data_IF_234171999210
#
_entry.id   IF_234171999210
#
_cell.length_a   1.000
_cell.length_b   1.000
_cell.length_c   1.000
_cell.angle_alpha   90.00
_cell.angle_beta   90.00
_cell.angle_gamma   90.00
#
_symmetry.space_group_name_H-M   'P 1'
#
loop_
_entity.id
_entity.type
_entity.pdbx_description
1 polymer ?
#
# COMPACT_ATOMS: atom_id res chain seq x y z
N UNK A 1 75.23 22.55 26.51
CA UNK A 1 74.23 23.21 26.70
C UNK A 1 73.53 22.49 25.26
N UNK A 2 73.29 21.16 25.44
CA UNK A 2 72.40 20.16 24.90
C UNK A 2 71.12 20.55 24.76
N UNK A 3 70.20 20.76 23.39
CA UNK A 3 68.74 20.71 23.48
C UNK A 3 68.15 19.71 22.53
N UNK A 4 67.60 18.85 23.98
CA UNK A 4 66.85 17.61 23.21
C UNK A 4 65.31 18.25 22.44
N UNK A 5 65.40 17.86 21.12
CA UNK A 5 63.95 18.18 20.55
C UNK A 5 63.16 17.00 20.82
N UNK A 6 62.25 17.04 21.68
CA UNK A 6 61.38 15.77 21.73
C UNK A 6 60.01 15.85 20.27
N UNK A 7 60.47 15.25 19.79
CA UNK A 7 59.23 15.32 18.58
C UNK A 7 58.19 14.50 19.35
N UNK A 8 56.81 15.09 19.52
CA UNK A 8 55.35 14.58 19.73
C UNK A 8 54.55 13.99 18.92
N UNK A 9 54.39 12.64 18.54
CA UNK A 9 54.07 12.32 17.10
C UNK A 9 52.26 11.96 17.89
N UNK A 10 51.25 12.41 17.61
CA UNK A 10 50.15 13.16 17.59
C UNK A 10 49.48 12.06 16.68
N UNK A 11 49.31 10.70 16.99
CA UNK A 11 48.57 9.53 16.36
C UNK A 11 46.73 10.09 16.28
N UNK A 12 46.27 10.65 14.87
CA UNK A 12 45.28 10.95 14.83
C UNK A 12 44.61 9.04 15.00
N UNK A 13 44.10 8.92 16.21
CA UNK A 13 42.87 7.72 15.95
C UNK A 13 41.65 8.23 15.00
N UNK A 14 41.13 7.98 14.17
CA UNK A 14 40.58 8.18 13.54
C UNK A 14 39.25 7.46 14.12
N UNK A 15 38.25 7.63 14.91
CA UNK A 15 37.18 7.07 15.42
C UNK A 15 36.45 7.05 13.69
N UNK A 16 36.25 5.92 13.61
CA UNK A 16 35.79 5.60 12.37
C UNK A 16 33.91 5.21 13.33
N UNK A 17 32.87 6.47 13.63
CA UNK A 17 31.97 5.48 13.60
C UNK A 17 31.02 5.00 13.02
N UNK A 18 31.62 4.02 13.03
CA UNK A 18 30.37 2.70 12.02
C UNK A 18 28.78 3.23 13.09
N UNK A 19 28.22 3.92 12.18
CA UNK A 19 26.78 3.83 12.34
C UNK A 19 26.20 2.52 11.89
N UNK A 20 25.04 2.24 12.81
CA UNK A 20 25.11 0.39 12.99
C UNK A 20 23.92 0.60 11.68
N UNK A 21 24.33 -0.12 10.52
CA UNK A 21 23.53 -0.27 9.35
C UNK A 21 21.95 -0.91 9.76
N UNK A 22 20.98 0.13 9.42
CA UNK A 22 19.79 -0.59 9.50
C UNK A 22 19.66 -2.37 8.89
N UNK A 23 18.82 -3.14 9.88
CA UNK A 23 18.91 -4.54 9.01
C UNK A 23 17.38 -4.75 8.66
N UNK A 24 17.19 -5.38 7.84
CA UNK A 24 15.42 -5.71 7.29
C UNK A 24 15.73 -6.78 6.51
N UNK A 25 14.94 -8.00 7.44
CA UNK A 25 14.64 -9.25 5.97
C UNK A 25 14.25 -9.31 4.64
N UNK A 26 14.32 -9.83 3.89
CA UNK A 26 14.47 -10.19 2.32
C UNK A 26 11.88 -9.70 2.38
N UNK A 27 11.73 -9.05 1.65
CA UNK A 27 10.35 -9.17 1.62
C UNK A 27 9.61 -8.18 3.08
N UNK A 28 11.01 -8.09 4.06
CA UNK A 28 10.13 -7.05 5.20
C UNK A 28 9.82 -5.52 4.60
N UNK A 29 9.36 -4.93 5.33
CA UNK A 29 9.34 -3.91 5.31
C UNK A 29 10.37 -2.49 5.66
N UNK A 30 11.03 -1.85 5.23
CA UNK A 30 11.83 -0.94 5.80
C UNK A 30 11.36 0.73 5.22
N UNK A 31 10.84 1.58 6.44
CA UNK A 31 10.50 2.56 6.55
C UNK A 31 11.67 3.91 6.84
N UNK A 32 11.66 4.97 5.97
CA UNK A 32 12.10 6.66 5.85
C UNK A 32 11.04 7.05 6.33
N UNK A 33 11.73 7.81 7.32
CA UNK A 33 10.41 8.89 8.27
C UNK A 33 11.35 9.78 7.92
N UNK A 34 10.58 11.18 6.83
CA UNK A 34 11.35 12.80 6.72
C UNK A 34 10.29 14.16 6.90
N UNK A 35 10.68 14.68 8.26
CA UNK A 35 10.10 15.61 8.77
C UNK A 35 9.98 16.93 7.72
N UNK A 36 9.25 17.50 7.30
CA UNK A 36 9.02 18.49 5.93
C UNK A 36 7.86 19.38 6.65
N UNK A 37 8.13 20.65 6.63
CA UNK A 37 7.08 21.15 6.88
C UNK A 37 7.14 22.32 5.44
N UNK A 38 6.22 22.18 4.22
CA UNK A 38 5.59 22.38 3.30
C UNK A 38 4.20 23.43 3.20
N UNK A 39 4.47 24.46 2.10
CA UNK A 39 3.76 25.51 2.18
C UNK A 39 2.58 24.59 0.84
N UNK A 40 1.29 25.09 1.16
CA UNK A 40 0.19 24.44 0.41
C UNK A 40 -0.70 22.97 0.75
N UNK A 41 -0.73 22.01 0.18
CA UNK A 41 -1.60 21.09 -0.14
C UNK A 41 -0.13 20.13 0.35
N UNK A 42 0.22 18.94 1.30
CA UNK A 42 1.51 18.36 1.26
C UNK A 42 1.30 16.65 0.29
N UNK A 43 -0.19 17.15 0.15
CA UNK A 43 -0.35 16.24 -0.73
C UNK A 43 0.02 15.99 -2.15
N UNK A 44 0.09 16.75 -2.46
CA UNK A 44 0.41 17.54 -4.12
C UNK A 44 2.68 17.33 -4.38
N UNK A 45 2.94 16.91 -3.21
CA UNK A 45 4.65 17.22 -3.08
C UNK A 45 4.68 15.51 -3.81
N UNK A 46 5.58 15.61 -4.76
CA UNK A 46 6.07 14.70 -5.38
C UNK A 46 7.47 14.19 -4.60
N UNK A 47 7.55 13.23 -4.25
CA UNK A 47 8.73 12.30 -3.16
C UNK A 47 9.05 10.81 -3.81
N UNK A 48 10.21 10.51 -4.00
CA UNK A 48 10.64 9.40 -4.49
C UNK A 48 12.10 8.95 -4.12
N UNK A 49 11.98 7.87 -3.72
CA UNK A 49 13.43 7.17 -3.80
C UNK A 49 14.23 6.16 -4.62
N UNK A 50 15.23 5.94 -4.88
CA UNK A 50 15.91 5.10 -5.69
C UNK A 50 16.79 3.84 -4.50
N UNK A 51 16.58 3.34 -4.69
CA UNK A 51 17.33 2.36 -3.85
C UNK A 51 17.70 1.32 -4.95
N UNK A 52 19.18 0.93 -4.73
CA UNK A 52 19.99 0.41 -5.74
C UNK A 52 20.71 -0.95 -4.65
N UNK A 53 20.60 -1.78 -5.06
CA UNK A 53 21.00 -3.51 -4.33
C UNK A 53 21.61 -4.10 -5.21
N UNK A 54 21.78 -5.27 -4.46
CA UNK A 54 23.03 -6.11 -5.45
C UNK A 54 22.62 -6.63 -7.18
N UNK A 55 21.81 -7.03 -7.30
CA UNK A 55 21.03 -7.36 -8.49
C UNK A 55 20.00 -6.69 -9.26
N UNK A 56 19.64 -5.22 -8.58
CA UNK A 56 18.42 -4.42 -9.35
C UNK A 56 18.28 -3.06 -8.60
N UNK A 57 17.70 -2.63 -9.22
CA UNK A 57 17.39 -1.17 -8.75
C UNK A 57 16.21 -0.61 -9.04
N UNK A 58 15.38 -0.55 -7.62
CA UNK A 58 13.38 -0.22 -7.88
C UNK A 58 13.68 1.20 -7.23
N UNK A 59 12.76 2.12 -7.74
CA UNK A 59 12.03 3.36 -7.44
C UNK A 59 11.12 3.35 -6.85
N UNK A 60 10.88 3.53 -5.41
CA UNK A 60 9.65 3.67 -4.82
C UNK A 60 9.29 5.22 -4.26
N UNK A 61 7.79 5.07 -4.71
CA UNK A 61 7.03 7.05 -4.59
C UNK A 61 6.84 7.07 -2.52
N UNK A 62 7.01 8.10 -2.03
CA UNK A 62 6.91 8.45 -0.85
C UNK A 62 5.91 9.06 -0.35
N UNK A 63 5.14 9.18 0.64
CA UNK A 63 3.80 10.13 0.32
C UNK A 63 3.57 10.70 2.02
N UNK A 64 2.74 11.66 1.86
CA UNK A 64 2.84 12.73 3.13
C UNK A 64 1.98 11.58 4.24
N UNK A 65 2.12 11.61 5.36
CA UNK A 65 1.62 10.75 6.80
C UNK A 65 1.21 11.57 7.56
N UNK A 66 0.90 12.71 7.38
CA UNK A 66 0.31 14.24 8.43
C UNK A 66 1.40 14.19 9.48
N UNK A 67 0.91 15.67 9.66
CA UNK A 67 2.23 16.32 11.24
C UNK A 67 2.87 16.12 10.51
N UNK A 68 3.84 17.24 9.23
CA UNK A 68 4.61 17.87 8.40
C UNK A 68 5.69 16.57 8.64
N UNK A 69 5.02 15.21 8.25
CA UNK A 69 5.95 14.23 8.02
C UNK A 69 5.78 13.38 6.41
N UNK A 70 6.86 13.29 5.71
CA UNK A 70 6.67 12.93 4.61
C UNK A 70 7.49 10.95 4.70
N UNK A 71 7.04 10.13 4.16
CA UNK A 71 7.69 8.81 4.55
C UNK A 71 7.88 7.72 3.16
N UNK A 72 8.63 7.32 3.13
CA UNK A 72 9.17 6.37 2.06
C UNK A 72 9.23 4.89 2.84
N UNK A 73 8.81 4.06 2.04
CA UNK A 73 8.19 2.62 2.30
C UNK A 73 9.15 1.43 1.27
N UNK A 74 9.88 1.05 1.82
CA UNK A 74 10.55 -0.21 0.74
C UNK A 74 10.55 -1.73 0.87
N UNK A 75 10.60 -2.37 0.55
CA UNK A 75 10.87 -3.63 0.41
C UNK A 75 12.16 -4.23 -0.38
N UNK A 76 12.93 -4.45 0.28
CA UNK A 76 14.25 -4.81 -0.36
C UNK A 76 14.06 -6.42 -0.80
N UNK A 77 14.21 -6.93 -2.40
CA UNK A 77 13.72 -8.34 -2.65
C UNK A 77 15.16 -9.31 -3.46
N UNK A 78 15.97 -8.55 -2.33
CA UNK A 78 17.38 -9.87 -2.72
C UNK A 78 18.27 -9.37 -1.56
N UNK A 79 18.97 -10.38 -1.19
CA UNK A 79 19.72 -10.16 0.48
C UNK A 79 21.11 -9.30 0.08
N UNK A 80 21.62 -7.99 0.77
CA UNK A 80 22.87 -7.88 0.92
C UNK A 80 22.25 -6.50 1.20
N UNK A 81 23.29 -5.13 1.28
CA UNK A 81 23.51 -3.66 0.93
C UNK A 81 22.51 -3.37 -0.23
N UNK A 82 21.93 -2.62 0.40
CA UNK A 82 21.16 -1.47 -0.73
C UNK A 82 21.47 -0.10 0.20
N UNK A 83 21.49 0.51 -1.00
CA UNK A 83 21.91 2.38 -0.87
C UNK A 83 20.33 2.78 -1.20
N UNK A 84 20.67 4.01 -0.70
CA UNK A 84 19.28 4.95 -1.74
C UNK A 84 19.42 6.54 -1.51
N UNK A 85 18.97 6.78 -2.81
CA UNK A 85 18.98 8.39 -2.89
C UNK A 85 17.29 8.82 -3.13
N UNK A 86 17.00 9.92 -2.16
CA UNK A 86 15.30 10.68 -2.53
C UNK A 86 15.92 11.92 -3.43
N UNK A 87 14.33 11.76 -4.22
CA UNK A 87 14.65 12.76 -5.33
C UNK A 87 13.05 13.76 -4.68
N UNK A 88 13.22 14.80 -4.80
CA UNK A 88 11.71 15.72 -4.51
C UNK A 88 12.38 17.39 -4.67
N UNK A 89 11.60 17.88 -5.26
CA UNK A 89 11.50 20.01 -5.28
C UNK A 89 11.45 20.43 -4.08
N UNK A 90 11.80 19.55 -2.81
CA UNK A 90 11.65 20.01 -1.59
C UNK A 90 13.08 20.15 -1.01
N UNK A 91 13.53 21.26 -0.91
CA UNK A 91 14.61 20.76 -0.19
C UNK A 91 15.58 19.60 0.85
N UNK A 92 14.36 19.33 2.15
CA UNK A 92 15.22 19.35 2.75
C UNK A 92 14.61 17.45 2.50
N UNK A 93 14.18 16.94 1.66
CA UNK A 93 13.36 15.94 1.12
C UNK A 93 14.31 15.21 -0.19
N UNK A 94 14.85 16.41 -0.73
CA UNK A 94 15.94 15.56 -2.04
C UNK A 94 17.67 15.11 -1.51
N UNK A 95 17.50 14.59 -2.33
CA UNK A 95 18.92 13.85 -2.14
C UNK A 95 19.65 13.34 -0.88
N UNK A 96 18.06 12.68 0.16
CA UNK A 96 18.38 11.94 1.26
C UNK A 96 18.93 10.88 1.26
N UNK A 97 20.32 10.61 1.50
CA UNK A 97 20.72 9.16 1.21
C UNK A 97 21.19 8.38 2.49
N UNK A 98 20.92 7.16 2.60
CA UNK A 98 20.86 5.94 3.61
C UNK A 98 21.75 4.66 2.98
N UNK A 99 21.89 3.54 3.93
CA UNK A 99 22.23 2.52 3.59
C UNK A 99 21.48 1.41 4.26
N UNK A 100 20.92 0.20 4.46
CA UNK A 100 20.51 -0.98 4.61
C UNK A 100 20.76 -1.92 4.59
N UNK A 101 20.92 -3.11 5.39
CA UNK A 101 21.46 -4.53 5.10
C UNK A 101 20.29 -5.33 5.01
N UNK A 102 20.10 -5.96 3.85
CA UNK A 102 18.79 -7.04 3.63
C UNK A 102 19.45 -8.31 4.20
N UNK A 103 18.68 -8.81 5.18
CA UNK A 103 19.35 -10.50 5.72
C UNK A 103 18.15 -11.29 5.42
N UNK A 104 18.46 -12.76 5.74
CA UNK A 104 17.79 -13.52 4.82
C UNK A 104 16.62 -13.43 5.56
N UNK A 105 15.15 -13.95 5.00
CA UNK A 105 13.56 -13.58 5.17
C UNK A 105 13.50 -14.96 6.23
N UNK A 106 12.48 -13.69 7.18
CA UNK A 106 12.56 -14.57 8.84
C UNK A 106 11.76 -16.27 8.67
N UNK A 107 11.18 -16.85 9.41
CA UNK A 107 10.12 -18.13 9.32
C UNK A 107 9.18 -17.90 9.06
N UNK A 108 7.94 -18.16 8.04
CA UNK A 108 6.91 -17.79 7.16
C UNK A 108 7.02 -16.68 6.36
N UNK A 109 8.09 -15.80 6.05
CA UNK A 109 8.18 -15.13 5.41
C UNK A 109 8.62 -15.56 3.72
N UNK A 110 7.65 -15.65 2.86
CA UNK A 110 8.51 -16.22 1.50
C UNK A 110 8.10 -15.28 0.61
N UNK A 111 7.80 -13.99 0.83
CA UNK A 111 7.95 -13.24 -0.05
C UNK A 111 6.19 -13.28 -0.44
N UNK A 112 6.29 -12.04 -1.82
CA UNK A 112 5.22 -11.72 -2.11
C UNK A 112 4.09 -12.99 -3.24
N UNK A 113 3.12 -13.55 -3.04
CA UNK A 113 2.79 -14.45 -4.13
C UNK A 113 2.89 -13.81 -5.82
N UNK A 114 2.89 -14.65 -6.47
CA UNK A 114 3.75 -14.36 -7.95
C UNK A 114 2.75 -15.48 -8.73
N UNK A 115 2.42 -15.67 -10.00
CA UNK A 115 1.91 -16.15 -11.27
C UNK A 115 3.07 -17.40 -11.31
N UNK A 116 2.72 -18.68 -11.65
CA UNK A 116 3.25 -19.34 -11.57
C UNK A 116 3.10 -20.79 -12.86
N UNK A 117 3.27 -20.29 -13.97
CA UNK A 117 2.84 -20.75 -15.47
C UNK A 117 1.35 -20.08 -15.19
N UNK A 118 0.73 -21.26 -16.28
CA UNK A 118 -0.87 -20.26 -16.75
C UNK A 118 -1.74 -20.55 -15.79
N UNK A 119 -1.75 -21.69 -14.12
CA UNK A 119 -2.96 -22.07 -13.68
C UNK A 119 -2.58 -22.01 -12.19
N UNK A 120 -1.06 -21.54 -12.18
CA UNK A 120 -0.80 -21.69 -10.68
C UNK A 120 -0.47 -20.13 -10.12
N UNK A 121 0.04 -20.52 -8.65
CA UNK A 121 0.77 -19.53 -8.02
C UNK A 121 1.94 -19.83 -6.91
N UNK A 122 2.67 -19.26 -6.90
CA UNK A 122 3.93 -19.64 -5.69
C UNK A 122 4.30 -18.03 -5.31
N UNK A 123 4.93 -18.42 -4.10
CA UNK A 123 5.55 -17.20 -3.13
C UNK A 123 6.92 -17.01 -4.36
N UNK A 124 7.40 -15.66 -4.01
CA UNK A 124 8.48 -14.90 -4.51
C UNK A 124 9.83 -15.99 -4.12
N UNK A 125 10.20 -17.16 -3.09
CA UNK A 125 10.85 -18.19 -2.44
C UNK A 125 10.68 -19.33 -3.39
N UNK A 126 9.86 -19.64 -4.08
CA UNK A 126 9.24 -20.55 -4.92
C UNK A 126 8.71 -21.75 -4.47
N UNK A 127 8.05 -21.39 -3.25
CA UNK A 127 6.96 -21.92 -2.18
C UNK A 127 5.64 -21.64 -3.11
N UNK A 128 5.34 -23.23 -3.35
CA UNK A 128 4.08 -23.33 -3.75
C UNK A 128 2.61 -22.47 -3.35
N UNK A 129 2.06 -22.11 -3.83
CA UNK A 129 0.41 -20.90 -3.31
C UNK A 129 -0.66 -21.91 -3.75
N UNK A 130 -1.79 -22.14 -3.13
CA UNK A 130 -2.77 -22.86 -3.19
C UNK A 130 -3.88 -21.84 -2.56
N UNK A 131 -4.66 -21.18 -3.49
CA UNK A 131 -5.45 -19.81 -2.57
C UNK A 131 -6.28 -20.43 -2.16
N UNK A 132 -6.92 -20.36 -1.18
CA UNK A 132 -8.10 -20.84 -0.32
C UNK A 132 -9.01 -19.68 0.65
N UNK A 133 -9.43 -19.22 -0.34
CA UNK A 133 -10.02 -18.08 0.21
C UNK A 133 -11.19 -17.52 0.58
N UNK A 134 -11.45 -16.64 1.51
CA UNK A 134 -13.16 -16.00 1.85
C UNK A 134 -13.18 -14.83 1.71
N UNK A 135 -14.22 -14.37 1.51
CA UNK A 135 -14.55 -12.71 1.34
C UNK A 135 -15.21 -12.26 2.88
N UNK A 136 -14.99 -11.40 3.23
CA UNK A 136 -15.36 -10.46 4.47
C UNK A 136 -15.31 -8.73 4.07
N UNK A 137 -16.15 -8.16 3.02
CA UNK A 137 -15.90 -6.86 2.71
C UNK A 137 -15.39 -6.01 4.30
N UNK A 138 -16.15 -5.71 4.72
CA UNK A 138 -16.42 -4.78 5.90
C UNK A 138 -15.75 -5.00 7.43
N UNK A 139 -14.69 -6.04 6.93
CA UNK A 139 -14.37 -6.46 9.08
C UNK A 139 -13.29 -5.15 9.30
N UNK A 140 -12.80 -4.58 8.82
CA UNK A 140 -11.90 -3.09 8.67
C UNK A 140 -12.95 -2.26 9.44
N UNK A 141 -13.81 -1.86 8.90
CA UNK A 141 -14.86 -1.21 9.17
C UNK A 141 -15.42 -1.22 10.14
N UNK A 142 -16.27 -1.99 10.54
CA UNK A 142 -16.89 -2.02 11.75
C UNK A 142 -16.31 -1.86 13.15
N UNK A 143 -17.25 -1.02 13.81
CA UNK A 143 -16.71 -0.36 15.15
C UNK A 143 -16.53 -1.87 16.05
N UNK A 144 -15.63 -1.11 16.78
CA UNK A 144 -15.59 -2.69 18.05
C UNK A 144 -14.02 -3.26 18.11
N UNK A 145 -14.43 -4.62 18.60
CA UNK A 145 -12.92 -5.83 18.42
C UNK A 145 -13.24 -6.38 17.33
N UNK A 146 -14.15 -6.10 16.36
CA UNK A 146 -14.47 -6.37 15.04
C UNK A 146 -13.30 -7.46 13.92
N UNK A 147 -12.50 -6.21 14.31
CA UNK A 147 -11.11 -6.84 13.45
C UNK A 147 -10.03 -7.53 13.88
N UNK A 148 -10.29 -7.71 15.09
CA UNK A 148 -9.71 -8.68 15.93
C UNK A 148 -10.25 -9.91 15.90
N UNK A 149 -11.25 -10.14 16.38
CA UNK A 149 -12.15 -11.15 16.27
C UNK A 149 -11.92 -11.93 14.96
N UNK A 150 -12.20 -11.43 13.60
CA UNK A 150 -11.90 -11.89 12.37
C UNK A 150 -10.64 -12.18 11.66
N UNK A 151 -9.38 -11.57 12.48
CA UNK A 151 -8.06 -12.09 12.42
C UNK A 151 -7.99 -13.44 13.14
N UNK A 152 -8.74 -13.62 14.38
CA UNK A 152 -8.76 -14.64 15.13
C UNK A 152 -9.47 -15.83 14.57
N UNK A 153 -10.47 -15.80 14.13
CA UNK A 153 -10.89 -16.55 13.03
C UNK A 153 -10.57 -16.82 11.84
N UNK A 154 -10.08 -16.10 11.45
CA UNK A 154 -9.12 -16.86 10.21
C UNK A 154 -7.62 -17.37 10.60
N UNK A 155 -7.31 -17.41 11.76
CA UNK A 155 -6.08 -17.98 12.74
C UNK A 155 -6.02 -19.48 12.51
N UNK A 156 -7.45 -19.30 12.83
CA UNK A 156 -8.07 -21.11 13.32
C UNK A 156 -8.76 -21.67 11.96
N UNK A 157 -8.60 -21.04 10.76
CA UNK A 157 -9.11 -21.33 10.00
C UNK A 157 -7.94 -21.89 8.87
N UNK A 158 -8.69 -22.59 8.04
CA UNK A 158 -7.67 -22.91 7.34
C UNK A 158 -7.82 -21.76 5.71
N UNK A 159 -8.12 -20.82 5.78
CA UNK A 159 -8.01 -19.84 4.65
C UNK A 159 -6.86 -18.84 4.78
N UNK A 160 -6.27 -18.99 3.43
CA UNK A 160 -4.54 -18.12 3.55
C UNK A 160 -5.06 -17.00 2.68
N UNK A 161 -5.78 -16.53 2.48
CA UNK A 161 -6.44 -15.48 1.26
C UNK A 161 -8.27 -14.71 1.86
N UNK A 162 -8.15 -13.37 2.19
CA UNK A 162 -9.25 -12.58 2.36
C UNK A 162 -9.66 -11.49 1.51
N UNK A 163 -10.71 -11.39 0.31
CA UNK A 163 -10.96 -10.39 -0.53
C UNK A 163 -11.87 -9.38 0.61
N UNK A 164 -11.38 -8.21 0.32
CA UNK A 164 -11.82 -6.61 1.66
C UNK A 164 -12.03 -5.82 0.88
N UNK A 165 -12.81 -4.86 1.40
CA UNK A 165 -13.01 -3.31 0.46
C UNK A 165 -12.01 -2.37 1.17
N UNK A 166 -11.75 -1.70 0.39
CA UNK A 166 -10.51 -0.48 0.82
C UNK A 166 -11.60 0.51 1.51
N UNK A 167 -13.09 0.84 0.43
CA UNK A 167 -13.70 1.64 0.96
C UNK A 167 -14.94 1.23 2.11
N UNK A 168 -15.48 1.92 2.36
CA UNK A 168 -16.89 1.34 3.34
C UNK A 168 -17.86 1.24 2.64
N UNK A 169 -18.91 -0.14 2.48
CA UNK A 169 -19.90 0.32 1.78
C UNK A 169 -21.28 0.25 3.07
N UNK A 170 -22.66 0.30 2.16
CA UNK A 170 -23.98 0.35 2.76
C UNK A 170 -24.69 -0.38 2.19
N UNK A 171 -24.56 -1.68 2.44
CA UNK A 171 -25.64 -2.60 1.93
C UNK A 171 -26.62 -2.68 3.37
N UNK A 172 -26.65 -2.40 4.29
CA UNK A 172 -27.78 -1.86 5.55
C UNK A 172 -27.89 -0.58 5.77
N UNK A 173 -28.87 -0.69 5.38
CA UNK A 173 -29.67 1.16 5.58
C UNK A 173 -29.63 1.64 7.19
N UNK A 174 -29.43 0.87 7.91
CA UNK A 174 -29.18 0.80 9.61
C UNK A 174 -27.64 0.38 9.79
N UNK A 175 -26.53 0.39 8.69
CA UNK A 175 -25.27 0.03 8.63
C UNK A 175 -24.81 1.64 9.67
N UNK A 176 -24.15 1.54 10.13
CA UNK A 176 -23.96 2.62 11.58
C UNK A 176 -22.77 3.37 10.63
N UNK A 177 -22.86 4.79 10.59
CA UNK A 177 -21.67 5.50 10.21
C UNK A 177 -20.18 5.52 10.75
N UNK A 178 -19.43 5.64 9.42
CA UNK A 178 -17.89 5.17 9.72
C UNK A 178 -17.23 6.08 10.35
N UNK A 179 -16.48 5.78 10.91
CA UNK A 179 -16.14 6.50 12.57
C UNK A 179 -14.93 7.34 11.40
N UNK A 180 -14.58 6.66 10.21
CA UNK A 180 -13.47 7.36 9.37
C UNK A 180 -13.43 7.09 8.09
N UNK A 181 -13.09 8.45 7.27
CA UNK A 181 -13.51 8.40 6.20
C UNK A 181 -11.77 8.31 5.06
N UNK A 182 -11.76 7.95 4.03
CA UNK A 182 -10.13 8.39 3.36
C UNK A 182 -9.86 9.78 3.02
N UNK A 183 -10.65 10.30 2.72
CA UNK A 183 -10.76 11.31 2.43
C UNK A 183 -11.03 12.84 3.06
N UNK A 184 -10.61 14.02 2.98
CA UNK A 184 -11.12 14.89 4.41
C UNK A 184 -12.62 15.98 3.79
N UNK A 185 -12.63 15.74 5.04
CA UNK A 185 -14.50 16.62 4.51
C UNK A 185 -14.47 17.91 4.76
N UNK A 186 -14.86 18.46 3.36
CA UNK A 186 -15.11 19.91 3.21
C UNK A 186 -16.17 20.37 3.89
N UNK A 187 -17.33 19.89 3.46
CA UNK A 187 -18.55 20.18 4.60
C UNK A 187 -19.60 19.24 4.72
N UNK A 188 -20.53 18.92 5.47
CA UNK A 188 -21.34 18.29 5.41
C UNK A 188 -22.74 18.57 5.22
N UNK A 189 -23.39 18.33 4.75
CA UNK A 189 -25.12 18.63 4.60
C UNK A 189 -26.04 17.84 5.14
N UNK A 190 -27.42 17.52 4.96
CA UNK A 190 -28.09 16.90 5.55
C UNK A 190 -29.38 16.91 4.07
N UNK A 191 -29.83 15.78 3.79
CA UNK A 191 -31.10 15.30 3.00
C UNK A 191 -32.09 15.50 3.59
N UNK A 192 -33.16 15.38 2.22
CA UNK A 192 -34.72 16.09 3.03
C UNK A 192 -34.84 14.47 4.43
N UNK A 193 -34.41 13.36 4.30
CA UNK A 193 -34.73 12.14 5.75
C UNK A 193 -33.45 12.59 6.70
N UNK A 194 -32.78 13.69 6.80
CA UNK A 194 -31.87 13.91 7.84
C UNK A 194 -30.47 13.47 7.89
N UNK A 195 -30.17 12.37 6.93
CA UNK A 195 -28.91 12.07 6.44
C UNK A 195 -27.71 12.95 6.19
N UNK A 196 -26.51 12.24 6.69
CA UNK A 196 -25.56 13.35 6.30
C UNK A 196 -25.27 12.88 4.72
N UNK A 197 -24.96 14.29 4.17
CA UNK A 197 -23.82 14.28 2.86
C UNK A 197 -22.94 15.19 3.15
N UNK A 198 -22.01 14.14 2.61
CA UNK A 198 -20.28 14.63 2.53
C UNK A 198 -20.23 15.16 1.38
N UNK A 199 -19.13 16.49 1.42
CA UNK A 199 -18.58 16.56 0.16
C UNK A 199 -16.94 16.93 0.52
N UNK A 200 -16.16 16.00 -0.50
CA UNK A 200 -15.01 15.86 -0.01
C UNK A 200 -14.12 16.69 -0.76
N UNK A 201 -12.60 16.94 0.34
CA UNK A 201 -11.70 17.31 -1.08
C UNK A 201 -10.96 15.88 -1.28
N UNK A 202 -11.40 15.63 -2.37
CA UNK A 202 -10.30 14.67 -3.24
C UNK A 202 -8.89 15.01 -3.01
N UNK A 203 -8.29 15.82 -2.95
CA UNK A 203 -7.29 16.55 -2.95
C UNK A 203 -6.19 16.36 -1.65
N UNK A 204 -7.02 15.79 -0.62
CA UNK A 204 -6.20 16.01 0.89
C UNK A 204 -7.25 14.29 1.07
N UNK A 205 -6.12 13.54 1.74
CA UNK A 205 -6.02 12.51 1.97
C UNK A 205 -6.43 12.44 3.65
N UNK A 206 -6.93 11.17 4.61
CA UNK A 206 -6.85 11.41 5.56
C UNK A 206 -5.48 9.90 6.26
N UNK A 207 -4.93 10.24 6.50
CA UNK A 207 -3.60 9.58 6.90
C UNK A 207 -4.21 8.19 7.97
N UNK A 208 -4.64 8.53 9.08
CA UNK A 208 -5.44 7.67 10.37
C UNK A 208 -5.91 6.59 9.40
N UNK A 209 -6.97 6.88 8.47
CA UNK A 209 -7.85 6.11 7.90
C UNK A 209 -6.88 5.02 6.74
N UNK A 210 -5.71 5.75 6.30
CA UNK A 210 -5.04 4.64 5.47
C UNK A 210 -4.09 3.74 6.90
N UNK A 211 -3.27 4.40 7.60
CA UNK A 211 -2.78 3.95 8.49
C UNK A 211 -3.39 2.57 9.35
N UNK A 212 -4.75 2.44 9.58
CA UNK A 212 -5.98 1.72 9.95
C UNK A 212 -6.13 0.31 9.35
N UNK A 213 -6.11 0.56 7.77
CA UNK A 213 -5.78 -0.93 7.23
C UNK A 213 -4.62 -1.07 6.77
N UNK A 214 -3.57 -0.40 6.81
CA UNK A 214 -2.34 -0.63 6.97
C UNK A 214 -2.06 -1.72 8.24
N UNK A 215 -2.71 -1.46 9.01
CA UNK A 215 -2.61 -2.03 10.41
C UNK A 215 -3.33 -3.67 10.25
N UNK A 216 -4.76 -3.78 9.88
CA UNK A 216 -5.54 -4.37 8.97
C UNK A 216 -4.10 -5.45 8.42
N UNK A 217 -3.61 -5.43 7.44
CA UNK A 217 -3.10 -5.77 6.38
C UNK A 217 -1.58 -6.78 7.25
N UNK A 218 -1.44 -5.62 8.37
CA UNK A 218 -0.27 -6.21 8.74
C UNK A 218 -0.37 -7.46 9.73
N UNK A 219 -1.82 -7.11 10.58
CA UNK A 219 -1.77 -8.64 11.41
C UNK A 219 -2.17 -10.04 10.25
N UNK A 220 -3.22 -9.68 8.91
CA UNK A 220 -3.08 -10.95 8.51
C UNK A 220 -1.95 -11.10 7.43
N UNK A 221 -0.64 -10.40 7.71
CA UNK A 221 0.71 -11.25 7.31
C UNK A 221 1.10 -12.07 8.69
N UNK A 222 0.89 -11.23 9.47
CA UNK A 222 1.52 -11.85 10.74
C UNK A 222 0.68 -13.47 10.85
N UNK A 223 -0.41 -13.72 10.29
CA UNK A 223 -0.75 -15.22 10.41
C UNK A 223 -0.87 -15.77 9.18
N UNK A 224 -0.27 -15.11 8.33
CA UNK A 224 0.57 -15.98 7.01
C UNK A 224 -0.82 -15.99 6.17
N UNK A 225 -1.64 -15.09 6.22
CA UNK A 225 -3.01 -14.55 4.94
C UNK A 225 -2.76 -13.82 4.33
N UNK A 226 -3.00 -13.91 2.66
CA UNK A 226 -2.86 -13.03 2.02
C UNK A 226 -4.03 -11.50 1.81
N UNK A 227 -3.85 -10.48 1.45
CA UNK A 227 -4.74 -9.40 1.37
C UNK A 227 -5.45 -9.34 -0.09
N UNK A 228 -6.51 -9.63 -0.21
CA UNK A 228 -7.21 -9.37 -1.49
C UNK A 228 -7.73 -8.03 -1.54
N UNK A 229 -7.02 -7.18 -1.61
CA UNK A 229 -7.39 -5.49 -1.75
C UNK A 229 -8.55 -4.93 -2.72
N UNK A 230 -10.25 -4.91 -2.01
CA UNK A 230 -10.50 -4.37 -3.75
C UNK A 230 -10.48 -3.04 -3.41
N UNK A 231 -10.24 -2.54 -4.32
CA UNK A 231 -10.03 -0.87 -4.46
C UNK A 231 -10.88 0.20 -4.79
N UNK A 232 -12.21 -0.54 -5.36
CA UNK A 232 -13.37 0.71 -5.79
C UNK A 232 -14.40 -0.67 -5.97
N UNK A 233 -15.65 -0.85 -5.62
CA UNK A 233 -16.94 -1.23 -5.32
C UNK A 233 -18.44 -0.59 -5.60
N UNK A 234 -19.46 -0.86 -6.19
CA UNK A 234 -20.94 -0.12 -6.39
C UNK A 234 -21.58 -0.51 -5.11
N UNK A 235 -20.79 -0.46 -3.87
CA UNK A 235 -22.06 -0.94 -2.77
C UNK A 235 -21.85 -0.14 -1.55
N UNK A 236 -21.78 1.59 -2.06
CA UNK A 236 -22.00 2.57 -1.23
C UNK A 236 -23.23 3.11 -1.51
N UNK A 237 -23.83 2.56 -2.50
CA UNK A 237 -25.45 3.20 -3.29
C UNK A 237 -25.40 4.75 -3.65
N UNK A 238 -23.50 5.03 -3.72
CA UNK A 238 -24.46 6.82 -3.52
C UNK A 238 -24.15 7.26 -2.31
N UNK A 239 -23.83 6.41 -1.03
CA UNK A 239 -24.19 7.50 -0.29
C UNK A 239 -23.08 8.47 0.23
N UNK A 240 -21.70 7.78 -0.01
CA UNK A 240 -20.69 8.53 0.29
C UNK A 240 -20.17 9.18 -1.48
N UNK A 241 -20.60 8.32 -2.19
CA UNK A 241 -19.94 9.00 -3.77
C UNK A 241 -18.49 8.76 -4.27
N UNK A 242 -18.07 7.04 -3.69
CA UNK A 242 -17.05 6.83 -4.13
C UNK A 242 -17.18 5.76 -4.95
N UNK A 243 -18.28 5.39 -5.19
CA UNK A 243 -18.75 4.88 -6.28
C UNK A 243 -18.54 5.63 -7.84
N UNK A 244 -18.52 7.12 -8.08
CA UNK A 244 -18.63 7.97 -8.49
C UNK A 244 -17.24 9.35 -8.43
N UNK A 245 -16.47 8.66 -7.71
CA UNK A 245 -15.44 9.34 -8.22
C UNK A 245 -14.41 10.30 -9.34
N UNK A 246 -14.54 11.30 -9.67
CA UNK A 246 -13.87 12.36 -10.74
C UNK A 246 -12.36 11.00 -11.42
N UNK A 247 -12.18 11.16 -12.23
CA UNK A 247 -11.25 10.35 -12.82
C UNK A 247 -9.49 10.67 -12.29
N UNK A 248 -9.57 12.01 -12.07
CA UNK A 248 -8.54 12.29 -11.21
C UNK A 248 -8.13 12.49 -9.88
N UNK A 249 -9.42 12.05 -9.64
CA UNK A 249 -9.24 11.94 -7.88
C UNK A 249 -9.09 10.18 -7.91
N UNK A 250 -9.49 9.53 -8.38
CA UNK A 250 -8.89 7.97 -8.64
C UNK A 250 -7.26 7.90 -8.87
N UNK A 251 -7.06 8.39 -9.92
CA UNK A 251 -5.92 8.14 -9.88
C UNK A 251 -5.15 8.99 -9.02
N UNK A 252 -5.48 9.55 -8.40
CA UNK A 252 -4.53 10.52 -7.23
C UNK A 252 -4.63 9.58 -5.68
N UNK A 253 -6.29 8.76 -5.61
CA UNK A 253 -6.24 7.73 -4.63
C UNK A 253 -5.28 7.13 -4.95
N UNK A 254 -5.22 6.05 -6.25
CA UNK A 254 -4.28 4.74 -6.21
C UNK A 254 -3.13 5.11 -5.98
N UNK A 255 -2.55 6.22 -6.73
CA UNK A 255 -1.24 6.80 -6.60
C UNK A 255 -0.99 7.08 -5.17
N UNK A 256 -1.31 7.54 -4.41
CA UNK A 256 -0.99 7.56 -2.76
C UNK A 256 -1.58 6.54 -1.54
N UNK A 257 -2.16 5.21 -2.21
CA UNK A 257 -2.71 4.31 -1.81
C UNK A 257 -1.47 3.12 -1.91
N UNK A 258 -1.08 3.61 -3.34
CA UNK A 258 0.36 2.37 -3.80
C UNK A 258 1.45 2.72 -3.01
N UNK A 259 1.73 3.91 -3.15
CA UNK A 259 2.71 4.50 -2.33
C UNK A 259 2.96 4.32 -0.80
N UNK A 260 1.99 4.21 -0.03
CA UNK A 260 1.48 3.62 1.24
C UNK A 260 2.21 2.08 1.52
N UNK A 261 1.61 1.16 0.47
CA UNK A 261 1.21 0.19 0.56
C UNK A 261 1.96 -1.30 -0.55
N UNK A 262 2.07 -0.59 -1.51
CA UNK A 262 2.98 -1.81 -2.24
C UNK A 262 4.19 -2.26 -1.92
N UNK A 263 5.08 -2.60 0.01
CA UNK A 263 5.76 -2.89 0.53
C UNK A 263 5.39 -3.82 1.35
N UNK A 264 4.02 -3.92 1.43
CA UNK A 264 2.94 -5.32 1.90
C UNK A 264 3.44 -6.20 1.18
N UNK A 265 4.32 -7.45 1.64
CA UNK A 265 3.82 -8.80 0.74
C UNK A 265 3.19 -9.47 0.26
N UNK A 266 2.26 -9.57 1.31
CA UNK A 266 0.70 -10.09 1.43
C UNK A 266 -0.13 -9.36 0.89
N UNK A 267 -0.07 -8.49 -0.25
CA UNK A 267 -1.07 -7.59 -0.72
C UNK A 267 -1.31 -8.18 -2.29
N UNK A 268 -2.59 -8.06 -2.48
CA UNK A 268 -3.46 -8.57 -4.03
C UNK A 268 -3.75 -7.17 -4.04
N UNK A 269 -3.74 -6.57 -4.95
CA UNK A 269 -5.05 -5.54 -6.20
C UNK A 269 -6.05 -5.90 -7.04
N UNK A 270 -6.92 -5.86 -5.79
CA UNK A 270 -8.57 -6.53 -7.01
C UNK A 270 -8.90 -4.75 -7.34
N UNK A 271 -8.92 -4.55 -8.69
CA UNK A 271 -9.07 -3.01 -9.09
C UNK A 271 -10.49 -3.01 -8.72
N UNK A 272 -11.61 -3.68 -8.87
CA UNK A 272 -13.13 -3.69 -8.61
C UNK A 272 -13.49 -5.01 -8.08
N UNK A 273 -14.25 -4.89 -7.43
CA UNK A 273 -16.03 -5.70 -7.66
C UNK A 273 -16.63 -5.72 -8.00
N UNK A 274 -17.26 -6.44 -8.95
CA UNK A 274 -18.60 -5.59 -9.80
C UNK A 274 -18.70 -4.65 -10.77
N UNK A 275 -17.15 -4.02 -11.32
CA UNK A 275 -16.71 -2.87 -12.16
C UNK A 275 -18.09 -2.73 -13.19
N UNK A 276 -18.37 -3.47 -13.53
CA UNK A 276 -19.65 -2.87 -14.33
C UNK A 276 -20.98 -2.97 -13.58
N UNK A 277 -21.45 -2.98 -12.34
CA UNK A 277 -21.89 -2.14 -11.63
C UNK A 277 -21.81 -0.64 -11.11
N UNK A 278 -20.44 -0.21 -11.12
CA UNK A 278 -20.07 1.34 -11.08
C UNK A 278 -20.24 2.22 -11.97
N UNK A 279 -21.58 2.45 -12.69
CA UNK A 279 -22.05 2.73 -14.16
C UNK A 279 -21.89 4.24 -14.08
N UNK A 280 -21.38 5.27 -12.75
CA UNK A 280 -20.68 6.34 -12.84
C UNK A 280 -19.17 6.44 -13.86
N UNK A 281 -18.76 5.90 -13.38
CA UNK A 281 -17.34 5.11 -13.64
C UNK A 281 -16.89 4.47 -15.32
N UNK A 282 -16.56 5.67 -16.40
CA UNK A 282 -16.86 5.46 -18.01
C UNK A 282 -15.66 3.86 -17.57
N UNK A 283 -16.11 3.31 -18.69
CA UNK A 283 -15.17 2.38 -19.32
C UNK A 283 -13.62 2.47 -19.32
N UNK A 284 -13.64 3.25 -19.89
CA UNK A 284 -11.78 3.78 -20.33
C UNK A 284 -11.31 4.29 -18.78
N UNK A 285 -11.85 4.26 -17.85
CA UNK A 285 -11.69 4.86 -16.38
C UNK A 285 -10.92 3.48 -16.25
N UNK A 286 -11.37 2.15 -16.35
CA UNK A 286 -10.60 0.59 -15.94
C UNK A 286 -9.03 1.19 -16.83
N UNK A 287 -9.00 1.28 -17.38
CA UNK A 287 -7.89 1.08 -18.39
C UNK A 287 -6.93 1.79 -17.64
N UNK A 288 -7.22 3.54 -17.18
CA UNK A 288 -6.62 4.09 -16.64
C UNK A 288 -6.19 3.72 -15.31
N UNK A 289 -6.89 3.32 -14.52
CA UNK A 289 -6.75 2.53 -12.82
C UNK A 289 -6.03 1.61 -13.26
N UNK A 290 -5.86 0.88 -14.07
CA UNK A 290 -5.02 -0.57 -14.18
C UNK A 290 -3.81 -0.33 -14.39
N UNK A 291 -3.19 0.87 -15.48
CA UNK A 291 -2.09 1.32 -15.86
C UNK A 291 -1.13 2.35 -14.79
N UNK A 292 -2.43 2.76 -13.74
CA UNK A 292 -2.02 3.53 -12.35
C UNK A 292 -1.22 2.83 -11.39
N UNK A 293 -2.03 1.41 -11.43
CA UNK A 293 -1.48 0.45 -10.53
C UNK A 293 -0.35 -0.15 -10.79
N UNK A 294 -0.32 -0.42 -12.06
CA UNK A 294 0.99 -1.49 -12.50
C UNK A 294 2.10 -0.90 -12.42
N UNK A 295 2.02 0.45 -13.37
CA UNK A 295 3.21 1.67 -13.04
C UNK A 295 3.74 2.22 -12.12
N UNK A 296 2.63 2.11 -10.97
CA UNK A 296 2.79 2.84 -9.64
C UNK A 296 3.49 2.09 -8.58
N UNK A 297 3.20 0.58 -9.14
CA UNK A 297 3.84 -1.02 -8.06
C UNK A 297 5.36 -1.54 -8.33
N UNK A 298 6.30 -1.02 -7.70
CA UNK A 298 7.72 -1.25 -8.42
C UNK A 298 7.84 -2.67 -7.72
N UNK A 299 6.66 -3.82 -7.17
CA UNK A 299 6.57 -4.68 -6.76
C UNK A 299 6.21 -5.94 -7.75
N UNK A 300 5.00 -5.49 -8.67
CA UNK A 300 4.73 -6.01 -9.25
C UNK A 300 3.59 -7.03 -8.64
N UNK A 301 2.77 -6.88 -7.22
CA UNK A 301 2.00 -7.07 -7.29
C UNK A 301 0.41 -8.35 -7.66
N UNK A 302 -0.18 -9.22 -7.45
CA UNK A 302 -0.85 -10.02 -8.30
C UNK A 302 -2.08 -8.53 -8.11
N UNK A 303 -2.35 -8.69 -9.78
CA UNK A 303 -3.26 -7.63 -10.28
C UNK A 303 -4.57 -8.21 -10.88
N UNK A 304 -5.88 -7.59 -10.63
CA UNK A 304 -7.14 -8.25 -11.29
C UNK A 304 -8.38 -7.51 -11.43
N UNK A 305 -9.37 -7.24 -11.67
CA UNK A 305 -10.87 -7.00 -12.05
C UNK A 305 -11.43 -7.74 -11.77
N UNK A 306 -12.84 -7.63 -10.97
CA UNK A 306 -14.05 -8.68 -10.93
C UNK A 306 -15.27 -8.04 -11.35
N UNK A 307 -16.09 -8.62 -12.48
CA UNK A 307 -17.08 -8.64 -12.96
C UNK A 307 -18.49 -9.52 -12.23
N UNK A 308 -19.77 -9.04 -12.34
CA UNK A 308 -20.65 -9.53 -11.91
C UNK A 308 -21.60 -10.57 -12.79
N UNK A 309 -21.21 -9.97 -13.86
CA UNK A 309 -22.16 -10.58 -15.20
C UNK A 309 -21.64 -11.55 -15.87
N UNK A 310 -21.55 -12.67 -16.96
CA UNK A 310 -20.73 -13.83 -17.38
C UNK A 310 -20.25 -12.99 -18.47
N UNK A 311 -20.49 -11.55 -18.45
CA UNK A 311 -19.49 -11.03 -19.98
C UNK A 311 -17.68 -10.95 -19.41
N UNK A 312 -16.98 -11.44 -19.77
CA UNK A 312 -15.46 -11.72 -19.85
C UNK A 312 -15.67 -9.82 -19.75
N UNK A 313 -14.43 -9.96 -18.90
CA UNK A 313 -13.78 -8.88 -18.82
C UNK A 313 -12.42 -9.36 -19.87
N UNK A 314 -11.29 -8.09 -20.58
CA UNK A 314 -10.15 -8.38 -21.03
C UNK A 314 -8.95 -8.77 -19.98
N UNK A 315 -9.56 -10.32 -19.60
CA UNK A 315 -8.63 -10.80 -18.95
C UNK A 315 -7.15 -11.03 -19.67
N UNK A 316 -7.07 -10.92 -20.62
CA UNK A 316 -6.00 -10.88 -21.50
C UNK A 316 -5.06 -9.90 -21.51
N UNK A 317 -5.29 -8.34 -21.40
CA UNK A 317 -4.29 -7.63 -20.82
C UNK A 317 -3.23 -7.86 -20.19
N UNK A 318 -1.98 -7.23 -20.77
CA UNK A 318 -0.84 -7.98 -19.84
C UNK A 318 -0.75 -7.28 -18.14
N UNK A 319 -1.77 -6.38 -18.07
CA UNK A 319 -1.73 -5.28 -16.64
C UNK A 319 -2.31 -6.63 -15.79
N UNK A 320 -3.35 -7.54 -16.50
CA UNK A 320 -3.78 -8.47 -15.18
C UNK A 320 -3.38 -9.84 -15.07
N UNK A 321 -3.34 -10.13 -14.17
CA UNK A 321 -2.04 -11.46 -13.34
C UNK A 321 -3.01 -12.33 -13.18
N UNK A 322 -4.51 -12.58 -13.12
CA UNK A 322 -5.11 -13.35 -13.24
C UNK A 322 -6.88 -13.06 -13.52
N UNK A 323 -7.59 -14.08 -13.69
CA UNK A 323 -8.82 -13.81 -14.02
C UNK A 323 -10.04 -14.09 -12.82
N UNK A 324 -10.21 -13.03 -12.26
CA UNK A 324 -11.45 -12.57 -11.17
C UNK A 324 -13.13 -13.04 -11.59
N UNK A 325 -13.61 -14.55 -11.50
CA UNK A 325 -14.44 -14.88 -12.44
C UNK A 325 -16.29 -14.98 -11.08
N UNK A 326 -17.07 -14.27 -11.02
CA UNK A 326 -18.37 -15.13 -10.32
C UNK A 326 -18.74 -15.49 -11.75
N UNK A 327 -19.49 -17.19 -11.03
CA UNK A 327 -20.45 -17.94 -11.84
C UNK A 327 -21.03 -18.28 -10.82
#
# INVERSE_FOLDING_TARGET
>A
MKYCCSFLLLLLLGISGGFAQDKVECWGRYEISLPAKVKGNPFDIELTATFSGPDTTLTVRGFYDGNDTFKIRFMPVSQGVWSYVTQSEIPVLNKVKGRIECIAPGKGNHGPVKVDGTYNFKYADGTRYYPVGTTSYDWMHVAGNQPDQTVKSLELSKFNKIRMLFFVQNFDPDYPEPSMFPFEIKKITKDEKGKPVYEWDFTRFNPAYFAHVEACVDKLAGIGVEADLILFHPYDGGRWGFDRMPLEAGVRYLKYLIARMSSFRNIWWSLANEYDFLRELKPEYWDTFTHTVVENDPYSHLCSIHTYTAKYYKYWEPEYTHASIQD
#
